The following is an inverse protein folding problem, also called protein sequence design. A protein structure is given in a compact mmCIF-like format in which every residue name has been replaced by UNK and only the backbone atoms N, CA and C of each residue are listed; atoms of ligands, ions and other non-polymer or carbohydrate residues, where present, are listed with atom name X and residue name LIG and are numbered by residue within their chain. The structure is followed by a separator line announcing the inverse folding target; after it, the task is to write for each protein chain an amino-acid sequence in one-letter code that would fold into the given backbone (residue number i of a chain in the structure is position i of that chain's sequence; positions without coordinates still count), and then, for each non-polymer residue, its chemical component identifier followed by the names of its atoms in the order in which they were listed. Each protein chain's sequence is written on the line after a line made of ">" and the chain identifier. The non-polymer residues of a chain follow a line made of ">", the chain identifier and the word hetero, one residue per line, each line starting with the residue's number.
data_IF_778690806703
#
_entry.id   IF_778690806703
#
_cell.length_a   1.000
_cell.length_b   1.000
_cell.length_c   1.000
_cell.angle_alpha   90.00
_cell.angle_beta   90.00
_cell.angle_gamma   90.00
#
_symmetry.space_group_name_H-M   'P 1'
#
loop_
_entity.id
_entity.type
_entity.pdbx_description
1 polymer ?
#
# COMPACT_ATOMS: atom_id res chain seq x y z
N UNK A 1 -23.65 -20.38 9.25
CA UNK A 1 -22.91 -19.47 8.57
C UNK A 1 -22.40 -18.51 8.71
N UNK A 2 -21.26 -17.99 9.42
CA UNK A 2 -20.72 -17.28 10.07
C UNK A 2 -20.50 -15.88 8.76
N UNK A 3 -21.31 -15.12 8.98
CA UNK A 3 -20.94 -13.89 7.46
C UNK A 3 -19.14 -13.25 8.33
N UNK A 4 -17.86 -13.85 7.38
CA UNK A 4 -17.15 -13.87 7.65
C UNK A 4 -16.92 -12.18 7.19
N UNK A 5 -16.91 -11.68 8.65
CA UNK A 5 -16.56 -9.84 8.33
C UNK A 5 -15.11 -9.90 7.08
N UNK A 6 -15.88 -9.27 6.04
CA UNK A 6 -14.98 -8.71 4.81
C UNK A 6 -13.81 -8.21 5.90
N UNK A 7 -12.60 -8.80 6.06
CA UNK A 7 -11.35 -8.09 7.01
C UNK A 7 -10.90 -6.81 6.21
N UNK A 8 -10.80 -5.81 6.86
CA UNK A 8 -9.67 -4.85 6.35
C UNK A 8 -8.35 -5.36 5.93
N UNK A 9 -7.97 -5.68 4.58
CA UNK A 9 -7.00 -6.27 4.21
C UNK A 9 -6.22 -4.56 3.62
N UNK A 10 -4.58 -5.32 3.72
CA UNK A 10 -3.69 -4.66 2.57
C UNK A 10 -4.01 -4.97 1.08
N UNK A 11 -4.03 -3.93 0.13
CA UNK A 11 -4.09 -3.72 -1.09
C UNK A 11 -2.79 -3.06 -1.86
N UNK A 12 -2.04 -3.72 -2.40
CA UNK A 12 -0.88 -3.31 -3.61
C UNK A 12 -1.49 -2.87 -5.07
N UNK A 13 -1.55 -1.28 -4.57
CA UNK A 13 -2.15 -0.98 -6.09
C UNK A 13 -1.06 -0.08 -6.74
N UNK A 14 -0.52 -0.71 -8.27
CA UNK A 14 0.48 -0.16 -8.57
C UNK A 14 0.25 1.05 -9.82
N UNK A 15 1.01 1.58 -9.99
CA UNK A 15 0.45 3.21 -10.75
C UNK A 15 1.84 3.55 -11.37
N UNK A 16 1.86 3.44 -12.93
CA UNK A 16 2.78 3.25 -13.90
C UNK A 16 3.65 4.63 -13.59
N UNK A 17 3.43 5.38 -13.12
CA UNK A 17 4.13 6.81 -12.66
C UNK A 17 4.72 6.57 -11.16
N UNK A 18 4.14 6.49 -10.14
CA UNK A 18 4.15 6.36 -8.79
C UNK A 18 4.81 5.78 -8.32
N UNK A 19 4.87 4.17 -8.58
CA UNK A 19 5.34 3.08 -8.26
C UNK A 19 4.17 2.36 -7.57
N UNK A 20 4.22 1.50 -6.89
CA UNK A 20 3.57 0.50 -5.77
C UNK A 20 3.05 1.04 -4.61
N UNK A 21 1.38 1.46 -4.17
CA UNK A 21 1.76 2.07 -3.17
C UNK A 21 0.51 1.06 -2.39
N UNK A 22 0.53 0.73 -0.92
CA UNK A 22 -0.15 -0.40 -0.12
C UNK A 22 -1.36 0.76 0.30
N UNK A 23 -2.90 0.28 0.20
CA UNK A 23 -4.16 1.15 0.73
C UNK A 23 -4.54 -0.60 0.98
N UNK A 24 -5.53 -0.25 2.41
CA UNK A 24 -5.80 -0.71 3.19
C UNK A 24 -7.39 -0.48 2.96
N UNK A 25 -8.52 -1.99 2.55
CA UNK A 25 -9.72 -1.86 2.31
C UNK A 25 -10.20 -3.42 2.52
N UNK A 26 -11.15 -3.29 2.47
CA UNK A 26 -12.60 -4.68 2.42
C UNK A 26 -12.18 -5.04 1.20
N UNK A 27 -11.86 -4.94 -0.13
CA UNK A 27 -12.17 -5.66 -0.96
C UNK A 27 -11.09 -4.60 -2.07
N UNK A 28 -10.01 -5.54 -3.42
CA UNK A 28 -9.64 -5.27 -3.89
C UNK A 28 -10.12 -3.64 -4.72
N UNK A 29 -11.53 -3.65 -4.90
CA UNK A 29 -11.98 -2.84 -5.99
C UNK A 29 -12.57 -1.53 -5.36
N UNK A 30 -12.55 -1.14 -3.70
CA UNK A 30 -12.26 -0.18 -2.75
C UNK A 30 -11.18 0.18 -2.74
N UNK A 31 -9.53 -0.67 -2.42
CA UNK A 31 -8.79 -0.30 -2.59
C UNK A 31 -7.88 0.36 -3.93
N UNK A 32 -8.48 0.41 -5.13
CA UNK A 32 -8.19 0.97 -6.50
C UNK A 32 -8.71 2.18 -6.41
N UNK A 33 -10.31 2.55 -6.17
CA UNK A 33 -11.32 3.16 -6.12
C UNK A 33 -10.50 4.68 -4.81
N UNK A 34 -9.83 4.18 -3.64
CA UNK A 34 -9.53 4.79 -2.93
C UNK A 34 -7.88 5.25 -3.57
N UNK A 35 -7.37 4.65 -3.54
CA UNK A 35 -6.18 4.51 -4.64
C UNK A 35 -6.05 6.00 -5.74
N UNK A 36 -7.29 5.57 -6.51
CA UNK A 36 -7.15 6.87 -8.02
C UNK A 36 -7.71 8.15 -7.04
N UNK A 37 -8.32 8.25 -6.32
CA UNK A 37 -9.05 9.07 -5.55
C UNK A 37 -8.01 10.23 -4.93
N UNK A 38 -6.79 9.46 -4.87
CA UNK A 38 -5.59 10.08 -3.92
C UNK A 38 -5.09 11.41 -5.02
N UNK A 39 -4.43 12.50 -4.23
CA UNK A 39 -3.56 13.14 -4.62
C UNK A 39 -2.61 12.62 -5.51
N UNK A 40 -2.07 13.32 -6.54
CA UNK A 40 -0.39 13.23 -7.16
C UNK A 40 0.59 12.95 -5.69
N UNK A 41 0.47 13.71 -5.30
CA UNK A 41 1.33 14.00 -3.69
C UNK A 41 1.06 13.11 -2.65
N UNK A 42 0.34 12.97 -2.61
CA UNK A 42 -0.33 11.60 -1.81
C UNK A 42 0.25 10.27 -2.10
N UNK A 43 0.19 10.10 -3.85
CA UNK A 43 0.71 8.72 -3.94
C UNK A 43 2.51 8.87 -4.02
N UNK A 44 3.05 9.83 -4.11
CA UNK A 44 4.28 10.22 -4.37
C UNK A 44 4.57 9.74 -2.95
N UNK A 45 3.73 10.32 -1.82
CA UNK A 45 4.21 10.50 -0.32
C UNK A 45 4.19 8.84 -0.06
N UNK A 46 3.16 8.09 -0.07
CA UNK A 46 2.92 6.81 0.42
C UNK A 46 4.04 6.04 -0.79
N UNK A 47 4.23 5.88 -2.31
CA UNK A 47 5.65 5.31 -2.77
C UNK A 47 7.06 5.82 -1.89
N UNK A 48 7.32 6.87 -1.76
CA UNK A 48 8.45 7.08 -0.90
C UNK A 48 8.74 6.54 0.26
N UNK A 49 7.49 6.57 1.14
CA UNK A 49 7.13 5.68 2.38
C UNK A 49 7.95 4.15 2.62
N UNK A 50 7.28 3.15 1.40
CA UNK A 50 7.72 1.91 0.98
C UNK A 50 9.13 1.64 0.98
N UNK A 51 9.64 2.40 -0.25
CA UNK A 51 10.69 2.41 -0.51
C UNK A 51 12.10 2.65 0.61
N UNK A 52 11.49 3.82 1.84
CA UNK A 52 12.36 3.66 2.81
C UNK A 52 12.10 2.71 3.91
N UNK A 53 11.01 2.09 3.86
CA UNK A 53 10.36 1.22 4.96
C UNK A 53 11.72 0.06 4.57
N UNK A 54 11.37 -0.46 3.14
CA UNK A 54 12.17 -1.47 2.26
C UNK A 54 13.55 -1.04 2.68
N UNK A 55 14.08 -0.35 2.40
CA UNK A 55 15.52 0.49 3.09
C UNK A 55 16.13 -0.17 4.48
N UNK A 56 15.33 0.46 5.56
CA UNK A 56 15.72 0.15 6.73
C UNK A 56 14.92 -1.77 7.16
N UNK A 57 14.42 -2.37 6.82
CA UNK A 57 14.79 -3.13 6.51
C UNK A 57 16.07 -4.14 6.20
N UNK A 58 15.94 -3.69 5.13
CA UNK A 58 17.74 -4.28 4.52
C UNK A 58 18.65 -3.91 5.20
N UNK A 59 19.11 -2.83 6.03
CA UNK A 59 19.57 -2.51 7.18
C UNK A 59 19.33 -2.84 8.31
N UNK A 60 18.42 -3.05 8.83
CA UNK A 60 18.48 -4.59 10.14
C UNK A 60 18.97 -5.94 9.51
N UNK A 61 18.44 -6.13 8.34
CA UNK A 61 18.95 -7.76 8.21
C UNK A 61 20.59 -7.79 7.59
N UNK A 62 21.25 -6.60 7.53
CA UNK A 62 22.70 -6.59 8.07
C UNK A 62 23.20 -6.45 8.69
N UNK A 63 22.61 -6.24 10.04
CA UNK A 63 23.29 -5.86 11.18
C UNK A 63 23.39 -7.11 12.36
N UNK A 64 22.57 -8.24 12.11
CA UNK A 64 22.33 -9.92 12.28
C UNK A 64 23.06 -10.60 11.31
#
# INVERSE_FOLDING_TARGET
>A
MAKKRKGIEKYNVHFALYGTIEVTARNKATAENKAHRMSIKELIRKAKSIDKESLNQWEADRID
#
